data_IF_678205222398
#
_entry.id   IF_678205222398
#
_cell.length_a   1.000
_cell.length_b   1.000
_cell.length_c   1.000
_cell.angle_alpha   90.00
_cell.angle_beta   90.00
_cell.angle_gamma   90.00
#
_symmetry.space_group_name_H-M   'P 1'
#
loop_
_entity.id
_entity.type
_entity.pdbx_description
1 polymer ?
#
# COMPACT_ATOMS: atom_id res chain seq x y z
N UNK A 1 0.66 14.70 -8.99
CA UNK A 1 -0.54 14.71 -8.68
C UNK A 1 -1.15 13.21 -8.03
N UNK A 2 -1.70 12.75 -7.24
CA UNK A 2 -2.04 11.20 -7.06
C UNK A 2 -2.40 10.77 -7.64
N UNK A 3 -3.86 11.94 -7.67
CA UNK A 3 -5.43 11.24 -8.33
C UNK A 3 -5.43 10.65 -9.96
N UNK A 4 -3.72 10.73 -10.75
CA UNK A 4 -3.37 10.45 -12.16
C UNK A 4 -2.14 9.84 -12.08
N UNK A 5 -1.82 8.89 -10.66
CA UNK A 5 -0.74 8.27 -10.45
C UNK A 5 -1.85 6.70 -10.80
N UNK A 6 -0.82 5.90 -11.30
CA UNK A 6 -0.52 4.43 -11.08
C UNK A 6 -0.53 3.44 -9.72
N UNK A 7 -1.71 3.19 -9.61
CA UNK A 7 -1.45 2.14 -8.73
C UNK A 7 -1.28 0.31 -8.81
N UNK A 8 -1.24 -0.26 -8.56
CA UNK A 8 -0.89 -1.70 -8.52
C UNK A 8 -1.74 -2.56 -7.63
N UNK A 9 -2.63 -3.07 -7.69
CA UNK A 9 -3.42 -3.91 -7.17
C UNK A 9 -3.48 -5.50 -7.32
N UNK A 10 -3.39 -6.31 -6.48
CA UNK A 10 -3.81 -7.85 -6.52
C UNK A 10 -5.00 -8.00 -6.00
N UNK A 11 -5.58 -8.69 -6.82
CA UNK A 11 -7.00 -9.49 -6.78
C UNK A 11 -6.75 -10.81 -6.56
N UNK A 12 -7.56 -11.80 -5.73
CA UNK A 12 -7.68 -13.48 -5.74
C UNK A 12 -9.38 -13.56 -6.13
N UNK A 13 -9.77 -14.33 -7.28
CA UNK A 13 -10.97 -14.89 -7.65
C UNK A 13 -11.04 -16.31 -7.72
N UNK A 14 -12.42 -16.64 -7.20
CA UNK A 14 -12.58 -18.10 -8.06
C UNK A 14 -13.00 -18.29 -9.75
N UNK A 15 -12.11 -19.22 -9.87
CA UNK A 15 -12.19 -20.02 -11.13
C UNK A 15 -13.94 -19.92 -11.58
N UNK A 16 -14.47 -20.42 -11.02
CA UNK A 16 -16.02 -20.39 -11.39
C UNK A 16 -16.56 -19.19 -11.73
N UNK A 17 -16.25 -17.92 -11.04
CA UNK A 17 -16.43 -16.35 -11.40
C UNK A 17 -16.11 -16.29 -13.00
N UNK A 18 -14.61 -17.08 -13.32
CA UNK A 18 -14.55 -16.60 -14.56
C UNK A 18 -14.93 -17.79 -15.68
N UNK A 19 -15.06 -18.68 -15.34
CA UNK A 19 -16.24 -19.93 -15.71
C UNK A 19 -17.49 -20.05 -17.07
N UNK A 20 -18.30 -19.02 -15.62
CA UNK A 20 -19.53 -18.48 -16.12
C UNK A 20 -19.55 -17.50 -17.20
N UNK A 21 -18.46 -16.79 -17.52
CA UNK A 21 -18.39 -15.80 -18.52
C UNK A 21 -17.52 -15.91 -19.52
N UNK A 22 -17.10 -17.37 -19.51
CA UNK A 22 -16.40 -17.95 -21.00
C UNK A 22 -17.37 -17.76 -22.12
N UNK A 23 -18.39 -17.73 -21.99
CA UNK A 23 -19.34 -17.96 -23.20
C UNK A 23 -19.78 -16.69 -23.64
N UNK A 24 -19.18 -15.30 -22.87
CA UNK A 24 -20.10 -13.97 -23.14
C UNK A 24 -18.91 -13.10 -24.08
N UNK A 25 -17.84 -13.80 -23.96
CA UNK A 25 -16.57 -13.47 -24.84
C UNK A 25 -16.01 -11.81 -23.71
N UNK A 26 -16.52 -11.84 -22.70
CA UNK A 26 -16.00 -11.24 -21.54
C UNK A 26 -14.36 -11.13 -20.98
N UNK A 27 -13.93 -9.90 -20.88
CA UNK A 27 -12.44 -10.10 -20.60
C UNK A 27 -12.41 -9.79 -19.14
N UNK A 28 -11.13 -10.21 -18.96
CA UNK A 28 -10.79 -10.92 -17.37
C UNK A 28 -11.14 -9.22 -16.69
N UNK A 29 -10.64 -8.25 -17.17
CA UNK A 29 -10.91 -6.55 -16.89
C UNK A 29 -12.68 -6.51 -16.20
N UNK A 30 -13.34 -6.89 -17.13
CA UNK A 30 -14.77 -6.94 -17.04
C UNK A 30 -15.19 -7.52 -16.26
N UNK A 31 -15.21 -9.19 -16.14
CA UNK A 31 -15.50 -10.10 -15.14
C UNK A 31 -14.73 -9.46 -13.73
N UNK A 32 -13.66 -9.08 -13.92
CA UNK A 32 -13.42 -8.69 -12.82
C UNK A 32 -13.45 -7.44 -11.85
N UNK A 33 -14.16 -6.40 -12.56
CA UNK A 33 -15.06 -5.09 -11.94
C UNK A 33 -15.38 -5.40 -11.75
N UNK A 34 -16.24 -5.90 -11.78
CA UNK A 34 -17.87 -6.45 -11.24
C UNK A 34 -18.21 -6.99 -9.91
N UNK A 35 -16.72 -7.45 -9.13
CA UNK A 35 -16.71 -8.44 -8.73
C UNK A 35 -15.59 -8.66 -7.38
N UNK A 36 -15.90 -8.93 -5.97
CA UNK A 36 -15.04 -8.72 -4.78
C UNK A 36 -14.10 -9.66 -5.04
N UNK A 37 -12.85 -9.29 -4.47
CA UNK A 37 -11.91 -10.37 -4.11
C UNK A 37 -12.29 -11.20 -3.11
N UNK A 38 -12.04 -12.65 -3.41
CA UNK A 38 -12.41 -13.58 -2.81
C UNK A 38 -11.09 -14.92 -2.45
N UNK A 39 -9.87 -13.93 -1.01
CA UNK A 39 -9.41 -14.62 -0.86
C UNK A 39 -9.44 -15.63 0.26
N UNK A 40 -8.43 -16.97 -0.11
CA UNK A 40 -8.95 -18.13 0.67
C UNK A 40 -8.35 -18.00 1.77
N UNK A 41 -9.17 -18.33 2.88
CA UNK A 41 -8.58 -18.41 4.12
C UNK A 41 -7.67 -19.55 4.57
N UNK A 42 -7.44 -20.68 3.66
CA UNK A 42 -5.96 -21.14 3.68
C UNK A 42 -4.93 -20.57 3.84
N UNK A 43 -4.10 -21.13 4.72
CA UNK A 43 -2.55 -20.74 4.80
C UNK A 43 -2.15 -22.02 3.84
N UNK A 44 -1.14 -20.56 3.05
CA UNK A 44 -0.25 -21.31 1.93
C UNK A 44 -0.04 -20.25 0.57
N UNK A 45 -0.59 -19.13 0.52
CA UNK A 45 -0.20 -18.60 -0.38
C UNK A 45 0.28 -17.03 0.09
N UNK A 46 1.53 -16.58 -0.58
CA UNK A 46 2.55 -15.29 -0.20
C UNK A 46 2.50 -14.97 -1.75
N UNK A 47 3.58 -13.82 -2.13
CA UNK A 47 3.92 -13.13 -2.78
C UNK A 47 5.03 -12.35 -2.35
N UNK A 48 6.37 -12.51 -3.27
CA UNK A 48 7.46 -12.03 -3.17
C UNK A 48 7.56 -10.75 -4.49
N UNK A 49 7.66 -9.67 -4.22
CA UNK A 49 7.95 -7.96 -4.42
C UNK A 49 9.31 -7.92 -4.33
N UNK A 50 10.21 -7.86 -5.68
CA UNK A 50 11.49 -7.61 -5.85
C UNK A 50 11.67 -6.51 -6.88
N UNK A 51 12.18 -4.97 -5.99
CA UNK A 51 12.24 -4.00 -6.24
C UNK A 51 13.43 -3.65 -6.16
N UNK A 52 13.98 -3.31 -7.66
CA UNK A 52 15.78 -2.84 -6.87
C UNK A 52 16.80 -3.83 -6.24
N UNK A 53 16.88 -3.55 -4.91
CA UNK A 53 17.95 -4.64 -4.36
C UNK A 53 16.81 -5.49 -2.90
N UNK A 54 15.60 -4.73 -2.58
CA UNK A 54 14.63 -4.81 -1.53
C UNK A 54 14.10 -6.31 -2.22
N UNK A 55 13.71 -7.11 -1.46
CA UNK A 55 12.92 -8.40 -1.56
C UNK A 55 11.87 -7.92 -0.29
N UNK A 56 10.25 -7.76 -0.41
CA UNK A 56 9.00 -7.68 0.64
C UNK A 56 8.28 -9.52 0.37
N UNK A 57 8.19 -10.06 1.81
CA UNK A 57 7.32 -10.57 1.46
C UNK A 57 5.96 -10.44 1.83
N UNK A 58 5.02 -10.90 1.45
CA UNK A 58 3.28 -9.98 1.55
C UNK A 58 2.78 -11.69 1.85
N UNK A 59 2.30 -11.62 3.00
CA UNK A 59 1.29 -13.04 3.20
C UNK A 59 0.05 -12.91 2.63
N UNK A 60 -0.29 -13.68 1.54
CA UNK A 60 -2.12 -13.43 0.72
C UNK A 60 -3.15 -14.10 1.44
N UNK A 61 -3.19 -15.13 2.10
CA UNK A 61 -4.17 -16.25 2.50
C UNK A 61 -4.17 -16.33 3.87
N UNK A 62 -4.97 -15.73 4.58
CA UNK A 62 -5.45 -14.27 4.20
C UNK A 62 -4.58 -13.09 4.45
N UNK A 63 -4.85 -11.90 3.17
CA UNK A 63 -3.69 -11.15 3.44
C UNK A 63 -4.07 -10.01 4.85
N UNK A 64 -2.74 -9.56 4.58
CA UNK A 64 -2.62 -8.51 5.99
C UNK A 64 -3.42 -7.36 6.17
N UNK A 65 -3.20 -7.15 4.95
CA UNK A 65 -3.85 -5.25 5.09
C UNK A 65 -4.71 -5.37 2.83
N UNK A 66 -6.34 -5.27 3.31
CA UNK A 66 -6.80 -4.92 1.88
C UNK A 66 -7.45 -3.87 2.35
N UNK A 67 -7.56 -3.24 1.10
CA UNK A 67 -8.29 -1.94 0.53
C UNK A 67 -9.93 -1.93 0.78
N UNK A 68 -10.74 -1.02 1.04
CA UNK A 68 -11.72 -0.89 1.40
C UNK A 68 -12.80 -2.15 0.02
N UNK A 69 -12.30 -1.98 -0.97
CA UNK A 69 -12.18 -3.04 -2.09
C UNK A 69 -11.99 -4.29 -2.01
N UNK A 70 -11.15 -4.86 -1.25
CA UNK A 70 -10.77 -6.44 -0.84
C UNK A 70 -9.58 -6.46 -1.93
N UNK A 71 -8.72 -5.58 -2.34
CA UNK A 71 -7.65 -5.55 -2.82
C UNK A 71 -6.77 -5.15 -2.12
N UNK A 72 -5.14 -6.09 -2.47
CA UNK A 72 -4.07 -6.18 -1.99
C UNK A 72 -3.53 -4.96 -2.33
N UNK A 73 -3.35 -3.75 -2.04
CA UNK A 73 -2.29 -2.56 -2.94
C UNK A 73 -0.59 -2.83 -2.62
N UNK A 74 0.06 -3.00 -4.01
CA UNK A 74 0.91 -3.08 -3.92
C UNK A 74 2.24 -1.94 -4.19
N UNK A 75 1.67 -0.92 -4.89
CA UNK A 75 2.03 0.11 -5.30
C UNK A 75 2.93 0.45 -4.22
N UNK A 76 2.84 0.39 -3.58
CA UNK A 76 4.16 0.82 -2.13
C UNK A 76 5.65 0.15 -2.15
N UNK A 77 5.20 -0.82 -2.90
CA UNK A 77 6.63 -1.47 -2.85
C UNK A 77 7.00 -1.61 -4.51
N UNK A 78 6.22 -1.24 -5.14
CA UNK A 78 7.10 -0.72 -6.74
C UNK A 78 7.94 0.08 -6.73
N UNK A 79 8.96 0.19 -7.25
CA UNK A 79 9.74 1.04 -7.98
C UNK A 79 9.40 1.60 -9.41
N UNK A 80 10.20 2.59 -9.71
CA UNK A 80 10.01 3.22 -11.07
C UNK A 80 10.86 2.39 -12.17
N UNK A 81 11.80 1.36 -11.45
CA UNK A 81 12.94 0.49 -12.36
C UNK A 81 11.82 -0.81 -12.20
N UNK A 82 12.76 -2.10 -12.64
CA UNK A 82 11.97 -3.27 -13.00
C UNK A 82 11.95 -3.99 -12.05
N UNK A 83 10.02 -4.36 -11.75
CA UNK A 83 9.96 -5.17 -10.61
C UNK A 83 9.38 -6.24 -10.87
N UNK A 84 9.69 -7.49 -9.76
CA UNK A 84 9.44 -8.83 -10.42
C UNK A 84 8.57 -9.11 -8.91
N UNK A 85 7.10 -9.62 -9.62
CA UNK A 85 6.23 -9.83 -8.88
C UNK A 85 6.00 -11.69 -8.67
N UNK A 86 6.32 -12.32 -7.71
CA UNK A 86 5.92 -13.70 -7.79
C UNK A 86 4.73 -14.01 -6.52
N UNK A 87 3.99 -15.16 -7.26
CA UNK A 87 3.32 -15.78 -6.39
C UNK A 87 3.66 -17.40 -5.62
N UNK A 88 3.69 -17.60 -4.41
CA UNK A 88 4.30 -18.90 -3.46
C UNK A 88 2.94 -19.40 -3.21
N UNK A 89 2.97 -20.44 -4.07
CA UNK A 89 1.94 -21.90 -3.19
C UNK A 89 2.50 -22.27 -2.51
N UNK A 90 1.95 -22.98 -1.13
CA UNK A 90 2.15 -24.01 -0.57
C UNK A 90 1.14 -25.40 -0.97
N UNK A 91 0.04 -24.59 -1.27
CA UNK A 91 -1.08 -26.01 -1.17
C UNK A 91 -1.62 -25.84 -2.28
N UNK A 92 -2.78 -26.38 -3.24
CA UNK A 92 -3.43 -26.21 -3.59
C UNK A 92 -4.37 -25.17 -4.50
N UNK A 93 -4.21 -24.45 -4.89
CA UNK A 93 -4.65 -22.94 -5.31
C UNK A 93 -5.63 -23.23 -6.97
N UNK A 94 -5.70 -24.23 -7.71
CA UNK A 94 -6.27 -24.05 -8.80
C UNK A 94 -7.49 -23.95 -9.18
N UNK A 95 -7.93 -23.96 -8.15
CA UNK A 95 -9.55 -23.25 -8.16
C UNK A 95 -9.55 -21.41 -8.25
N UNK A 96 -8.30 -20.68 -8.13
CA UNK A 96 -8.70 -19.42 -8.05
C UNK A 96 -7.56 -18.45 -8.83
N UNK A 97 -7.73 -17.86 -9.41
CA UNK A 97 -7.53 -16.59 -10.47
C UNK A 97 -7.01 -15.41 -9.67
N UNK A 98 -6.01 -15.10 -9.90
CA UNK A 98 -5.18 -13.98 -9.26
C UNK A 98 -5.02 -13.28 -10.68
N UNK A 99 -4.91 -11.70 -10.17
CA UNK A 99 -5.14 -10.55 -11.02
C UNK A 99 -4.37 -9.39 -11.05
N UNK A 100 -3.40 -8.64 -11.52
CA UNK A 100 -2.52 -7.89 -10.92
C UNK A 100 -3.28 -6.74 -11.42
N UNK A 101 -3.93 -5.71 -11.26
CA UNK A 101 -4.51 -4.35 -11.88
C UNK A 101 -3.59 -3.44 -11.63
N UNK A 102 -3.91 -2.44 -12.81
CA UNK A 102 -2.96 -1.23 -13.25
C UNK A 102 -4.48 -0.49 -12.82
N UNK A 103 -4.63 0.52 -12.02
CA UNK A 103 -5.39 1.56 -12.20
C UNK A 103 -5.02 2.83 -11.77
N UNK A 104 -6.19 3.83 -11.43
CA UNK A 104 -5.91 4.78 -11.08
C UNK A 104 -6.01 4.87 -9.63
N UNK A 105 -5.70 5.32 -8.48
CA UNK A 105 -5.84 5.40 -7.14
C UNK A 105 -7.69 5.61 -6.85
N UNK A 106 -7.84 4.42 -6.42
CA UNK A 106 -9.11 3.97 -6.01
C UNK A 106 -9.86 5.44 -4.45
N UNK A 107 -11.02 5.39 -4.37
CA UNK A 107 -11.25 7.04 -3.33
C UNK A 107 -10.63 6.29 -1.92
N UNK A 108 -11.08 5.27 -1.17
CA UNK A 108 -10.06 4.43 -0.30
C UNK A 108 -8.57 4.82 -0.31
N UNK A 109 -7.64 4.51 -1.07
CA UNK A 109 -6.54 4.68 -1.18
C UNK A 109 -6.28 6.35 -1.27
N UNK A 110 -7.01 7.52 -1.62
CA UNK A 110 -7.19 8.46 -1.71
C UNK A 110 -7.18 9.64 -0.56
N UNK A 111 -8.27 8.72 0.34
CA UNK A 111 -8.60 8.81 1.71
C UNK A 111 -7.31 9.23 2.36
N UNK A 112 -6.80 7.71 2.34
CA UNK A 112 -5.46 6.99 3.20
C UNK A 112 -4.28 8.10 3.21
N UNK A 113 -4.16 8.26 1.88
CA UNK A 113 -2.87 9.04 1.69
C UNK A 113 -3.42 10.60 2.08
N UNK A 114 -4.39 11.50 1.94
CA UNK A 114 -5.18 12.42 2.44
C UNK A 114 -4.29 12.64 3.92
N UNK A 115 -5.17 11.63 4.83
CA UNK A 115 -4.97 11.28 6.43
C UNK A 115 -3.47 10.91 6.33
N UNK A 116 -2.80 10.75 5.86
CA UNK A 116 -1.58 10.42 5.97
C UNK A 116 -0.73 11.76 5.84
N UNK A 117 -1.06 12.39 5.08
CA UNK A 117 -0.06 13.98 4.52
C UNK A 117 -1.33 15.19 6.17
N UNK A 118 -2.01 14.89 6.63
CA UNK A 118 -2.44 15.86 7.24
C UNK A 118 -1.81 15.11 9.09
N UNK A 119 -1.48 14.08 8.91
CA UNK A 119 -0.47 13.64 10.02
C UNK A 119 1.24 14.11 9.89
N UNK A 120 1.34 13.89 8.88
CA UNK A 120 2.47 14.43 8.65
C UNK A 120 2.89 15.61 8.93
N UNK A 121 1.84 16.31 8.19
CA UNK A 121 2.10 17.73 8.02
C UNK A 121 1.95 18.55 9.81
N UNK A 122 1.10 18.13 10.57
CA UNK A 122 0.74 18.28 11.89
C UNK A 122 2.05 17.87 12.93
N UNK A 123 3.08 16.79 12.47
CA UNK A 123 4.25 16.15 12.91
C UNK A 123 5.36 17.10 12.49
N UNK A 124 5.21 17.45 11.25
CA UNK A 124 6.26 18.78 10.98
C UNK A 124 6.12 19.79 11.70
N UNK A 125 5.00 20.49 12.01
CA UNK A 125 4.71 21.52 13.19
C UNK A 125 4.86 21.54 14.08
N UNK A 126 4.22 20.23 14.80
CA UNK A 126 5.38 19.97 15.95
C UNK A 126 6.82 20.38 16.01
N UNK A 127 7.03 20.01 15.60
CA UNK A 127 8.55 19.61 15.60
C UNK A 127 9.46 20.95 15.08
N UNK A 128 8.67 21.49 14.60
CA UNK A 128 8.89 23.09 15.00
C UNK A 128 8.84 23.81 15.74
N UNK A 129 7.63 23.22 16.31
CA UNK A 129 7.47 23.89 18.04
C UNK A 129 8.60 23.52 19.25
N UNK A 130 8.26 22.25 19.22
CA UNK A 130 10.22 21.65 19.91
C UNK A 130 11.18 22.26 19.50
N UNK A 131 11.65 22.50 18.57
CA UNK A 131 12.63 22.92 17.86
C UNK A 131 13.02 24.85 18.08
N UNK A 132 12.19 25.34 18.68
CA UNK A 132 11.68 26.68 19.12
C UNK A 132 13.06 26.60 20.41
N UNK A 133 13.75 27.12 19.94
CA UNK A 133 14.73 27.91 21.31
C UNK A 133 13.76 28.56 22.38
N UNK A 134 14.24 27.74 23.95
CA UNK A 134 13.39 28.26 24.86
C UNK A 134 13.50 29.71 24.57
N UNK A 135 12.39 30.71 24.92
CA UNK A 135 12.12 32.12 24.91
C UNK A 135 12.78 32.13 26.76
N UNK A 136 13.98 32.15 26.85
CA UNK A 136 15.04 32.59 27.87
C UNK A 136 14.99 34.31 27.81
N UNK A 137 14.43 34.91 28.90
CA UNK A 137 14.54 35.92 29.00
C UNK A 137 16.28 36.13 29.10
N UNK A 138 16.88 36.76 28.51
CA UNK A 138 18.72 37.14 28.40
C UNK A 138 18.49 38.34 28.99
N UNK A 139 18.31 38.43 30.43
CA UNK A 139 18.58 39.33 31.20
C UNK A 139 20.24 39.18 31.40
N UNK A 140 20.97 39.95 30.53
CA UNK A 140 22.53 40.43 30.34
C UNK A 140 22.19 41.64 31.63
N UNK A 141 22.25 41.72 32.86
CA UNK A 141 22.20 42.28 33.74
C UNK A 141 23.59 41.56 34.36
N UNK A 142 24.69 42.16 34.37
CA UNK A 142 25.48 42.95 35.05
C UNK A 142 26.91 41.64 35.61
N UNK A 143 27.94 42.17 34.92
CA UNK A 143 29.22 41.23 35.62
C UNK A 143 29.50 39.85 35.51
N UNK A 144 30.16 39.58 34.51
CA UNK A 144 31.30 38.70 34.07
C UNK A 144 32.21 39.00 35.05
N UNK A 145 32.87 37.92 36.05
CA UNK A 145 33.47 37.93 36.92
C UNK A 145 34.67 36.50 36.22
N UNK A 146 35.30 36.49 35.66
CA UNK A 146 36.38 35.57 35.49
C UNK A 146 37.62 35.70 36.42
N UNK A 147 37.21 34.50 37.53
CA UNK A 147 38.32 33.87 38.18
C UNK A 147 38.86 33.44 37.68
N UNK A 148 40.14 34.48 37.83
CA UNK A 148 41.91 33.94 37.45
C UNK A 148 41.88 32.90 38.78
#
# INVERSE_FOLDING_TARGET
DVTNSLCLSMACYKWSHFSSHTKDHLSVDEVSSGSLSDWSSTVGLSMRVLSGKEEWYLPLSPPFAETAEGLVDVSKFAEASSNSIRLVQTCDMSDFVFVLHAHHPTPSQLEEESTRRKKEQAWRDDLKRWARPPAVPFAWGEKAILLR
#
